data_IF_818557018707
#
_entry.id   IF_818557018707
#
_cell.length_a   1.000
_cell.length_b   1.000
_cell.length_c   1.000
_cell.angle_alpha   90.00
_cell.angle_beta   90.00
_cell.angle_gamma   90.00
#
_symmetry.space_group_name_H-M   'P 1'
#
loop_
_entity.id
_entity.type
_entity.pdbx_description
1 polymer ?
#
# COMPACT_ATOMS: atom_id res chain seq x y z
N UNK A 1 6.58 6.36 -16.46
CA UNK A 1 6.55 4.80 -16.86
C UNK A 1 5.64 3.74 -15.88
N UNK A 2 5.15 3.01 -15.55
CA UNK A 2 4.46 2.31 -14.66
C UNK A 2 5.38 1.87 -13.77
N UNK A 3 6.30 1.54 -12.74
CA UNK A 3 7.12 0.99 -12.30
C UNK A 3 6.18 0.21 -11.58
N UNK A 4 5.49 -1.02 -11.10
CA UNK A 4 4.99 -1.39 -9.92
C UNK A 4 5.82 -2.18 -9.05
N UNK A 5 6.10 -2.10 -7.72
CA UNK A 5 6.38 -2.13 -6.88
C UNK A 5 5.87 -3.07 -6.00
N UNK A 6 6.33 -3.91 -5.25
CA UNK A 6 5.83 -5.05 -4.31
C UNK A 6 6.29 -4.90 -2.87
N UNK A 7 5.40 -5.45 -2.15
CA UNK A 7 5.82 -5.16 -0.62
C UNK A 7 4.65 -5.96 0.28
N UNK A 8 4.97 -6.01 1.89
CA UNK A 8 4.11 -6.98 1.86
C UNK A 8 3.41 -6.02 3.28
N UNK A 9 1.90 -5.69 3.50
CA UNK A 9 1.37 -5.13 4.47
C UNK A 9 1.54 -5.23 5.56
N UNK A 10 1.82 -3.85 6.52
CA UNK A 10 2.68 -3.97 7.96
C UNK A 10 1.54 -3.77 8.62
N UNK A 11 0.68 -3.21 8.25
CA UNK A 11 -1.08 -3.19 8.91
C UNK A 11 -2.41 -2.99 8.44
N UNK A 12 -3.44 -2.83 8.45
CA UNK A 12 -4.13 -2.25 7.83
C UNK A 12 -5.41 -1.72 8.69
N UNK A 13 -5.84 -0.72 9.00
CA UNK A 13 -7.21 -0.32 9.84
C UNK A 13 -8.10 0.38 8.55
N UNK A 14 -9.06 -1.00 8.73
CA UNK A 14 -10.87 -0.44 7.72
C UNK A 14 -11.35 0.50 8.39
N UNK A 15 -11.39 0.43 9.88
CA UNK A 15 -11.90 1.22 10.69
C UNK A 15 -11.65 2.99 10.03
N UNK A 16 -10.45 3.25 10.10
CA UNK A 16 -9.85 4.79 9.71
C UNK A 16 -10.03 4.56 8.70
N UNK A 17 -9.72 3.54 7.69
CA UNK A 17 -9.25 3.55 5.99
C UNK A 17 -7.59 3.97 5.73
N UNK A 18 -7.30 3.00 6.56
CA UNK A 18 -5.54 3.36 5.98
C UNK A 18 -4.77 2.66 6.69
N UNK A 19 -3.68 2.32 6.28
CA UNK A 19 -2.68 1.40 6.50
C UNK A 19 -0.86 1.72 5.76
N UNK A 20 -0.11 0.58 6.01
CA UNK A 20 0.83 0.81 6.01
C UNK A 20 1.72 0.19 4.82
N UNK A 21 2.70 -0.18 4.12
CA UNK A 21 3.05 -1.42 3.20
C UNK A 21 4.62 -1.19 3.55
N UNK A 22 4.96 -2.45 3.61
CA UNK A 22 6.77 -2.37 3.82
C UNK A 22 7.11 -2.85 2.34
N UNK A 23 7.91 -1.49 1.31
CA UNK A 23 8.27 -2.26 0.66
C UNK A 23 9.67 -3.19 0.58
N UNK A 24 9.38 -3.99 -0.30
CA UNK A 24 10.62 -5.30 -0.40
C UNK A 24 11.94 -4.85 -0.43
N UNK A 25 11.87 -2.94 -1.05
CA UNK A 25 12.90 -3.12 -1.13
C UNK A 25 14.10 -2.56 -0.01
N UNK A 26 13.16 -2.41 1.42
CA UNK A 26 13.38 -2.04 2.46
C UNK A 26 13.48 -0.18 2.88
N UNK A 27 12.67 -0.03 2.28
CA UNK A 27 12.65 1.88 2.06
C UNK A 27 11.84 1.24 3.36
N UNK A 28 11.51 2.64 3.55
CA UNK A 28 10.33 3.39 4.86
C UNK A 28 9.07 2.93 4.77
N UNK A 29 8.42 2.53 5.45
CA UNK A 29 6.79 2.55 5.25
C UNK A 29 5.87 3.09 4.65
N UNK A 30 4.97 3.02 3.52
CA UNK A 30 4.22 4.05 2.81
C UNK A 30 3.16 3.85 3.03
N UNK A 31 2.99 5.32 3.23
CA UNK A 31 1.06 5.38 3.71
C UNK A 31 0.77 4.80 2.49
N UNK A 32 -0.86 4.35 2.60
CA UNK A 32 -1.95 3.62 1.82
C UNK A 32 -3.47 3.51 2.11
N UNK A 33 -3.86 4.57 1.32
CA UNK A 33 -5.41 4.91 1.88
C UNK A 33 -6.65 3.50 1.14
N UNK A 34 -7.69 3.86 2.11
CA UNK A 34 -8.45 2.54 1.84
C UNK A 34 -9.09 2.50 -0.25
N UNK A 35 -8.87 4.02 -0.29
CA UNK A 35 -9.21 4.38 -1.77
C UNK A 35 -8.61 4.08 -2.68
N UNK A 36 -6.94 3.87 -2.31
CA UNK A 36 -5.46 3.14 -2.79
C UNK A 36 -5.90 2.01 -3.79
N UNK A 37 -6.79 0.90 -2.50
CA UNK A 37 -6.68 -0.41 -2.77
C UNK A 37 -7.70 -1.06 -3.63
N UNK A 38 -7.21 -1.94 -4.88
CA UNK A 38 -8.18 -2.27 -6.10
C UNK A 38 -8.72 -3.42 -5.92
N UNK A 39 -8.00 -4.11 -4.99
CA UNK A 39 -8.67 -5.47 -4.75
C UNK A 39 -9.82 -5.89 -3.66
N UNK A 40 -10.59 -4.93 -3.54
CA UNK A 40 -11.70 -5.66 -2.88
C UNK A 40 -11.15 -4.94 -1.38
N UNK A 41 -10.49 -3.87 -0.90
CA UNK A 41 -10.79 -2.56 0.20
C UNK A 41 -10.17 -3.03 1.44
N UNK A 42 -9.19 -4.83 1.26
CA UNK A 42 -9.23 -5.05 2.78
C UNK A 42 -7.95 -6.23 2.45
N UNK A 43 -6.82 -5.14 3.58
CA UNK A 43 -5.77 -6.25 3.46
C UNK A 43 -5.76 -6.32 5.16
N UNK A 44 -5.10 -7.88 5.14
CA UNK A 44 -4.68 -8.44 6.42
C UNK A 44 -2.73 -8.15 6.60
N UNK A 45 -2.49 -7.83 7.97
CA UNK A 45 -1.17 -8.03 7.88
C UNK A 45 -0.28 -9.05 7.63
N UNK A 46 0.89 -8.77 6.90
CA UNK A 46 1.53 -9.37 6.22
C UNK A 46 1.23 -9.87 4.91
N UNK A 47 0.24 -9.38 3.92
CA UNK A 47 -0.17 -9.40 2.77
C UNK A 47 0.88 -9.17 1.89
N UNK A 48 1.23 -9.75 0.69
CA UNK A 48 2.13 -9.19 -0.31
C UNK A 48 0.91 -8.94 -1.37
N UNK A 49 1.46 -7.88 -1.66
CA UNK A 49 1.07 -6.65 -2.18
C UNK A 49 2.18 -6.15 -3.60
N UNK A 50 1.02 -5.94 -4.10
CA UNK A 50 2.04 -4.98 -5.67
C UNK A 50 1.01 -3.69 -5.30
N UNK A 51 2.11 -2.77 -5.81
CA UNK A 51 1.88 -1.02 -5.58
C UNK A 51 2.37 -0.43 -6.59
N UNK A 52 1.93 1.33 -7.25
CA UNK A 52 2.98 1.92 -7.79
C UNK A 52 2.78 3.08 -6.62
N UNK A 53 3.80 3.46 -6.62
CA UNK A 53 4.31 4.95 -5.83
C UNK A 53 3.93 6.02 -6.22
N UNK A 54 3.71 6.70 -5.44
CA UNK A 54 2.61 8.05 -5.68
C UNK A 54 3.11 8.85 -4.30
N UNK A 55 2.42 10.15 -5.14
CA UNK A 55 2.68 11.23 -4.00
C UNK A 55 1.49 12.03 -3.74
N UNK A 56 1.20 12.02 -2.23
CA UNK A 56 0.23 12.66 -1.96
C UNK A 56 0.20 13.75 -0.95
N UNK A 57 -0.51 14.39 -0.15
CA UNK A 57 -0.16 15.31 0.55
C UNK A 57 0.83 15.56 1.43
N UNK A 58 1.23 13.81 2.45
CA UNK A 58 1.86 13.89 3.81
C UNK A 58 2.91 12.84 2.65
N UNK A 59 3.25 13.03 1.54
CA UNK A 59 4.59 12.40 1.08
C UNK A 59 4.31 11.08 -0.13
N UNK A 60 5.06 10.48 -0.29
CA UNK A 60 5.05 9.22 -0.65
C UNK A 60 3.91 8.45 -0.22
N UNK A 61 3.23 7.72 -0.89
CA UNK A 61 1.96 6.74 -0.68
C UNK A 61 2.22 5.53 -2.08
N UNK A 62 1.24 4.89 -1.44
CA UNK A 62 1.29 3.64 -2.14
C UNK A 62 -0.09 3.98 -2.81
N UNK A 63 -0.42 3.64 -3.91
CA UNK A 63 -1.29 3.99 -5.10
C UNK A 63 -1.89 2.66 -5.67
N UNK A 64 -3.03 2.52 -6.13
CA UNK A 64 -3.52 0.80 -7.69
C UNK A 64 -2.52 -0.39 -6.64
N UNK A 65 -2.91 -0.46 -4.98
CA UNK A 65 -2.77 -0.87 -4.65
C UNK A 65 -3.41 -2.70 -4.30
N UNK A 66 -2.81 -4.00 -5.17
CA UNK A 66 -3.85 -4.75 -5.51
C UNK A 66 -2.76 -5.89 -4.49
N UNK A 67 -3.22 -6.94 -4.22
CA UNK A 67 -3.18 -8.07 -3.58
C UNK A 67 -2.83 -9.14 -4.64
N UNK A 68 -1.51 -9.59 -4.49
CA UNK A 68 -0.73 -10.98 -5.11
C UNK A 68 -1.58 -12.18 -4.63
#
# INVERSE_FOLDING_TARGET
MNTEQTGKVKFFNETKGFGFIKPDSGEGDLFVHISAIESGNKLNNNDKVTYMLGEGKRGPCATQVKKV
#
